data_IF_822271029728
#
_entry.id   IF_822271029728
#
_cell.length_a   1.000
_cell.length_b   1.000
_cell.length_c   1.000
_cell.angle_alpha   90.00
_cell.angle_beta   90.00
_cell.angle_gamma   90.00
#
_symmetry.space_group_name_H-M   'P 1'
#
loop_
_entity.id
_entity.type
_entity.pdbx_description
1 polymer ?
#
# COMPACT_ATOMS: atom_id res chain seq x y z
N UNK A 1 14.50 -6.21 3.19
CA UNK A 1 14.95 -8.05 3.04
C UNK A 1 13.47 -8.29 2.47
N UNK A 2 12.53 -8.42 2.58
CA UNK A 2 11.36 -8.82 2.00
C UNK A 2 10.81 -8.99 0.34
N UNK A 3 11.29 -7.72 0.07
CA UNK A 3 11.28 -7.42 -1.29
C UNK A 3 10.76 -8.62 -2.62
N UNK A 4 11.33 -10.20 -2.41
CA UNK A 4 11.17 -11.22 -3.15
C UNK A 4 10.00 -11.24 -2.75
N UNK A 5 9.24 -11.51 -1.93
CA UNK A 5 8.25 -11.80 -2.00
C UNK A 5 6.95 -10.58 -1.40
N UNK A 6 7.15 -9.31 -2.01
CA UNK A 6 6.56 -7.89 -1.93
C UNK A 6 7.12 -7.20 -3.13
N UNK A 7 6.25 -7.35 -3.98
CA UNK A 7 6.75 -7.35 -5.87
C UNK A 7 5.73 -5.41 -5.73
N UNK A 8 6.75 -4.86 -6.69
CA UNK A 8 5.75 -3.48 -7.14
C UNK A 8 4.38 -4.10 -7.57
N UNK A 9 4.02 -4.86 -8.61
CA UNK A 9 2.69 -4.95 -9.01
C UNK A 9 1.90 -5.15 -7.72
N UNK A 10 2.13 -6.20 -6.78
CA UNK A 10 1.71 -6.49 -5.63
C UNK A 10 1.46 -4.73 -5.05
N UNK A 11 2.11 -4.04 -4.64
CA UNK A 11 2.19 -2.96 -3.86
C UNK A 11 1.10 -1.97 -4.74
N UNK A 12 1.54 -1.79 -5.88
CA UNK A 12 0.21 -1.29 -6.97
C UNK A 12 -0.89 -1.40 -6.86
N UNK A 13 -1.34 -2.53 -6.40
CA UNK A 13 -2.67 -3.45 -6.33
C UNK A 13 -3.33 -2.75 -5.11
N UNK A 14 -2.80 -2.87 -4.01
CA UNK A 14 -2.41 -2.54 -2.96
C UNK A 14 -3.12 -0.77 -2.68
N UNK A 15 -2.54 0.28 -3.44
CA UNK A 15 -3.09 0.78 -3.64
C UNK A 15 -4.03 1.46 -4.24
N UNK A 16 -4.21 0.69 -5.18
CA UNK A 16 -5.54 0.78 -5.65
C UNK A 16 -6.73 0.38 -5.06
N UNK A 17 -6.91 -0.78 -4.16
CA UNK A 17 -7.83 -0.67 -3.10
C UNK A 17 -7.58 0.06 -2.45
N UNK A 18 -6.63 0.65 -1.61
CA UNK A 18 -7.25 1.72 -0.82
C UNK A 18 -7.05 3.26 -1.55
N UNK A 19 -7.02 3.72 -2.63
CA UNK A 19 -7.74 4.70 -2.97
C UNK A 19 -9.36 4.64 -3.59
N UNK A 20 -9.62 3.43 -4.04
CA UNK A 20 -11.28 2.84 -3.92
C UNK A 20 -11.79 2.69 -2.39
N UNK A 21 -11.06 2.75 -1.59
CA UNK A 21 -11.98 2.80 -0.28
C UNK A 21 -12.39 1.13 -0.11
N UNK A 22 -11.87 0.12 -0.22
CA UNK A 22 -11.59 -1.05 -0.41
C UNK A 22 -11.35 -1.57 1.30
N UNK A 23 -12.06 -1.84 2.32
CA UNK A 23 -12.02 -2.52 3.83
C UNK A 23 -10.99 -3.29 3.69
N UNK A 24 -10.71 -4.25 2.68
CA UNK A 24 -9.65 -5.22 2.84
C UNK A 24 -7.99 -4.50 2.50
N UNK A 25 -7.26 -4.65 3.64
CA UNK A 25 -5.98 -4.05 2.90
C UNK A 25 -5.25 -5.22 3.06
N UNK A 26 -4.20 -5.91 2.26
CA UNK A 26 -3.81 -6.90 2.10
C UNK A 26 -2.40 -7.03 3.23
N UNK A 27 -1.64 -5.85 3.03
CA UNK A 27 -0.66 -5.50 4.15
C UNK A 27 -0.61 -5.52 5.10
N UNK A 28 -2.10 -5.06 5.80
CA UNK A 28 -2.56 -5.46 7.16
C UNK A 28 -3.17 -6.53 7.30
N UNK A 29 -3.51 -7.49 6.42
CA UNK A 29 -3.58 -8.81 6.70
C UNK A 29 -2.57 -9.71 6.84
N UNK A 30 -1.08 -9.33 5.83
CA UNK A 30 0.28 -10.02 6.33
C UNK A 30 0.20 -9.82 7.76
N UNK A 31 0.59 -8.46 8.09
CA UNK A 31 0.87 -7.92 9.47
C UNK A 31 -0.04 -8.66 10.53
N UNK A 32 -1.60 -8.39 10.56
CA UNK A 32 -2.63 -9.35 11.40
C UNK A 32 -1.74 -10.89 11.36
N UNK A 33 -1.86 -11.44 10.26
CA UNK A 33 -1.20 -12.72 10.71
C UNK A 33 0.15 -13.17 10.97
N UNK A 34 1.07 -12.28 11.23
CA UNK A 34 1.98 -12.43 11.59
C UNK A 34 2.25 -11.97 12.94
N UNK A 35 0.93 -11.03 13.55
CA UNK A 35 1.61 -10.40 15.21
C UNK A 35 1.02 -12.41 15.61
N UNK A 36 0.00 -12.67 14.97
CA UNK A 36 -0.74 -13.73 15.54
C UNK A 36 0.41 -14.70 16.28
N UNK A 37 1.30 -15.40 15.13
CA UNK A 37 2.28 -15.80 14.81
C UNK A 37 3.51 -15.77 16.06
N UNK A 38 3.87 -14.62 16.09
CA UNK A 38 4.64 -14.08 16.79
C UNK A 38 4.55 -13.88 18.39
N UNK A 39 3.18 -14.03 18.87
CA UNK A 39 2.16 -14.04 19.99
C UNK A 39 2.38 -15.52 20.29
N UNK A 40 1.92 -16.27 19.47
CA UNK A 40 1.74 -17.69 19.51
C UNK A 40 3.48 -18.20 19.95
N UNK A 41 4.61 -17.74 19.80
CA UNK A 41 6.44 -18.03 20.07
C UNK A 41 6.43 -17.20 21.21
N UNK A 42 6.01 -16.07 21.50
CA UNK A 42 5.79 -15.48 22.83
C UNK A 42 5.44 -16.14 24.13
N UNK A 43 4.19 -16.26 23.85
CA UNK A 43 2.91 -17.01 24.68
C UNK A 43 3.56 -18.79 24.74
N UNK A 44 4.33 -19.24 24.27
CA UNK A 44 4.80 -20.64 24.15
C UNK A 44 3.92 -21.36 23.90
N UNK A 45 2.56 -20.85 22.87
CA UNK A 45 1.86 -21.62 22.58
C UNK A 45 2.86 -22.83 21.12
N UNK A 46 3.73 -22.52 20.68
CA UNK A 46 4.95 -23.00 19.63
C UNK A 46 6.39 -22.84 20.14
N UNK A 47 7.24 -23.93 20.23
CA UNK A 47 8.60 -23.32 20.53
C UNK A 47 9.12 -23.34 19.30
N UNK A 48 10.44 -22.59 19.94
CA UNK A 48 11.20 -22.10 18.40
C UNK A 48 11.74 -23.41 17.75
N UNK A 49 11.06 -24.75 17.14
CA UNK A 49 11.74 -25.78 16.74
C UNK A 49 11.42 -25.72 15.48
N UNK A 50 11.97 -26.53 14.05
CA UNK A 50 11.14 -26.16 12.78
C UNK A 50 10.20 -27.10 12.85
N UNK A 51 9.67 -27.84 13.54
CA UNK A 51 7.96 -28.63 13.48
C UNK A 51 7.06 -27.73 14.02
N UNK A 52 7.54 -27.07 15.12
CA UNK A 52 6.35 -26.09 15.62
C UNK A 52 5.96 -25.12 14.67
N UNK A 53 7.35 -24.81 13.95
CA UNK A 53 6.88 -23.48 12.98
C UNK A 53 6.33 -23.92 11.63
N UNK A 54 6.81 -25.18 11.71
CA UNK A 54 5.64 -25.79 10.33
C UNK A 54 4.34 -26.00 10.34
N UNK A 55 4.07 -26.40 12.04
CA UNK A 55 2.64 -26.85 12.35
C UNK A 55 1.88 -25.15 12.65
N UNK A 56 2.81 -24.38 13.07
CA UNK A 56 2.03 -22.64 12.82
C UNK A 56 1.77 -22.27 11.97
N UNK A 57 2.41 -22.27 10.71
CA UNK A 57 2.24 -21.97 9.03
C UNK A 57 1.14 -22.34 8.39
N UNK A 58 0.95 -24.33 9.14
CA UNK A 58 -0.05 -24.89 8.92
C UNK A 58 -1.37 -23.92 9.46
N UNK A 59 -1.87 -24.12 10.56
CA UNK A 59 -2.17 -23.75 11.43
C UNK A 59 -2.77 -22.16 11.29
N UNK A 60 -1.91 -21.14 10.44
CA UNK A 60 -2.90 -20.26 9.80
C UNK A 60 -3.43 -20.25 8.91
N UNK A 61 -2.50 -21.06 7.66
CA UNK A 61 -3.14 -21.36 6.21
C UNK A 61 -4.70 -21.91 6.40
N UNK A 62 -4.84 -22.95 7.69
CA UNK A 62 -5.95 -23.69 7.90
C UNK A 62 -7.01 -23.04 8.46
N UNK A 63 -6.95 -21.82 9.22
CA UNK A 63 -7.62 -21.36 9.94
C UNK A 63 -7.84 -19.72 9.91
N UNK A 64 -6.69 -19.08 9.26
CA UNK A 64 -6.56 -17.18 9.48
C UNK A 64 -7.11 -17.22 7.46
N UNK A 65 -6.38 -17.88 6.47
CA UNK A 65 -6.34 -17.60 5.05
C UNK A 65 -8.11 -17.89 4.57
N UNK A 66 -7.81 -16.61 4.18
CA UNK A 66 -9.29 -16.92 3.71
C UNK A 66 -9.46 -17.94 2.40
N UNK A 67 -10.07 -19.08 2.39
CA UNK A 67 -10.55 -20.33 1.44
C UNK A 67 -11.18 -19.51 -0.13
N UNK A 68 -10.54 -19.55 -1.19
CA UNK A 68 -10.74 -19.13 -2.57
C UNK A 68 -12.08 -19.60 -2.47
N UNK A 69 -12.27 -20.89 -2.16
CA UNK A 69 -13.62 -20.91 -2.39
C UNK A 69 -14.73 -20.22 -1.63
N UNK A 70 -14.51 -20.11 -0.62
CA UNK A 70 -15.31 -19.75 0.34
C UNK A 70 -15.53 -17.91 -0.03
N UNK A 71 -14.11 -16.86 -0.84
CA UNK A 71 -14.48 -15.96 -1.57
C UNK A 71 -15.35 -16.15 -2.86
N UNK A 72 -15.10 -17.16 -3.94
CA UNK A 72 -16.05 -17.45 -5.03
C UNK A 72 -17.32 -17.06 -4.54
N UNK A 73 -17.87 -18.04 -3.40
CA UNK A 73 -18.86 -18.40 -3.17
C UNK A 73 -19.58 -16.79 -2.50
N UNK A 74 -19.03 -16.19 -1.69
CA UNK A 74 -19.30 -14.69 -1.32
C UNK A 74 -19.51 -13.69 -2.67
N UNK A 75 -18.66 -13.67 -3.90
CA UNK A 75 -18.92 -12.85 -4.68
C UNK A 75 -20.01 -13.48 -5.44
N UNK A 76 -20.65 -14.79 -5.39
CA UNK A 76 -21.59 -15.39 -5.80
C UNK A 76 -22.94 -14.77 -5.20
N UNK A 77 -22.78 -14.86 -4.38
CA UNK A 77 -23.66 -14.92 -3.28
C UNK A 77 -24.53 -12.86 -3.66
N UNK A 78 -23.24 -12.36 -3.30
CA UNK A 78 -23.47 -10.95 -3.18
C UNK A 78 -24.29 -10.41 -4.57
N UNK A 79 -23.55 -11.09 -5.62
CA UNK A 79 -23.86 -11.00 -7.49
C UNK A 79 -25.81 -11.44 -7.42
N UNK A 80 -25.53 -12.66 -6.80
CA UNK A 80 -27.38 -12.98 -6.88
C UNK A 80 -28.53 -11.88 -6.25
N UNK A 81 -28.11 -11.57 -5.03
CA UNK A 81 -28.57 -10.72 -4.06
C UNK A 81 -28.76 -9.01 -4.82
N UNK A 82 -27.84 -8.45 -5.39
CA UNK A 82 -28.35 -7.58 -5.92
C UNK A 82 -29.04 -7.56 -7.56
N UNK A 83 -29.12 -8.46 -8.39
CA UNK A 83 -29.95 -9.13 -9.27
C UNK A 83 -31.23 -9.00 -8.91
N UNK A 84 -31.36 -9.63 -7.72
CA UNK A 84 -32.94 -10.13 -6.98
C UNK A 84 -33.54 -8.56 -6.44
N UNK A 85 -32.39 -7.67 -6.16
CA UNK A 85 -32.65 -5.81 -6.13
C UNK A 85 -33.75 -5.36 -7.06
N UNK A 86 -33.33 -5.73 -8.53
CA UNK A 86 -33.27 -4.68 -9.27
C UNK A 86 -32.12 -4.01 -9.94
N UNK A 87 -30.75 -4.15 -8.71
CA UNK A 87 -29.99 -3.16 -9.28
C UNK A 87 -28.71 -3.83 -10.05
N UNK A 88 -28.20 -3.24 -11.45
CA UNK A 88 -27.28 -4.19 -12.32
C UNK A 88 -25.95 -3.80 -11.29
N UNK A 89 -25.38 -4.74 -10.65
CA UNK A 89 -24.56 -4.90 -9.88
C UNK A 89 -23.27 -4.03 -10.56
N UNK A 90 -22.87 -3.37 -9.61
CA UNK A 90 -21.21 -1.77 -9.83
C UNK A 90 -20.46 -3.00 -8.82
N UNK A 91 -19.56 -3.67 -9.33
CA UNK A 91 -18.84 -4.46 -8.97
C UNK A 91 -17.28 -3.56 -8.96
N UNK A 92 -17.79 -1.87 -8.47
CA UNK A 92 -17.08 -0.58 -8.60
C UNK A 92 -15.47 -1.67 -8.57
N UNK A 93 -14.90 -1.07 -9.44
CA UNK A 93 -13.01 -0.73 -9.44
C UNK A 93 -12.14 -1.36 -8.72
N UNK A 94 -12.81 -2.10 -7.55
CA UNK A 94 -11.71 -2.85 -6.85
C UNK A 94 -11.31 -4.14 -6.67
N UNK A 95 -12.44 -4.84 -7.63
CA UNK A 95 -12.73 -6.19 -7.01
C UNK A 95 -11.65 -7.82 -7.83
N UNK A 96 -11.51 -7.17 -9.32
CA UNK A 96 -10.55 -7.26 -9.83
C UNK A 96 -9.19 -7.79 -8.66
N UNK A 97 -8.65 -6.29 -8.30
CA UNK A 97 -7.50 -6.11 -7.62
C UNK A 97 -7.28 -6.70 -6.58
N UNK A 98 -8.86 -7.24 -6.11
CA UNK A 98 -8.97 -7.96 -4.54
C UNK A 98 -8.75 -9.13 -4.46
N UNK A 99 -9.15 -9.94 -5.73
CA UNK A 99 -9.20 -11.01 -6.18
C UNK A 99 -7.99 -11.45 -6.79
N UNK A 100 -7.45 -10.70 -7.49
CA UNK A 100 -5.70 -11.01 -7.70
C UNK A 100 -5.01 -10.86 -6.45
N UNK A 101 -5.24 -9.84 -5.36
CA UNK A 101 -4.18 -9.92 -4.29
C UNK A 101 -4.73 -11.03 -3.20
N UNK A 102 -5.96 -11.50 -2.83
CA UNK A 102 -6.65 -13.27 -2.12
C UNK A 102 -5.47 -14.02 -2.97
N UNK A 103 -5.53 -14.34 -4.37
CA UNK A 103 -5.13 -15.38 -5.26
C UNK A 103 -3.48 -15.60 -4.82
N UNK A 104 -3.05 -14.23 -4.91
CA UNK A 104 -1.61 -13.91 -4.92
C UNK A 104 -1.21 -13.85 -3.06
N UNK A 105 -1.80 -14.18 -2.07
CA UNK A 105 -1.73 -13.96 -0.74
C UNK A 105 -0.87 -15.68 -0.31
N UNK A 106 -1.52 -16.24 -0.95
CA UNK A 106 -0.65 -17.48 -0.46
C UNK A 106 0.48 -17.57 -0.91
N UNK A 107 0.70 -17.09 -2.36
CA UNK A 107 2.01 -17.09 -2.87
C UNK A 107 2.93 -16.34 -1.89
N UNK A 108 2.74 -15.08 -1.59
CA UNK A 108 3.18 -14.40 -1.16
C UNK A 108 3.46 -14.78 0.88
N UNK A 109 2.48 -15.41 1.27
CA UNK A 109 2.44 -16.18 2.54
C UNK A 109 3.64 -17.15 2.69
N UNK A 110 3.66 -18.01 1.82
CA UNK A 110 4.88 -19.38 1.34
C UNK A 110 6.05 -18.54 1.43
N UNK A 111 6.13 -17.22 0.35
CA UNK A 111 7.67 -16.74 0.26
C UNK A 111 8.33 -16.60 1.75
N UNK A 112 7.12 -15.89 1.97
CA UNK A 112 7.58 -15.17 3.98
C UNK A 112 7.87 -16.54 4.63
N UNK A 113 7.25 -17.45 4.49
CA UNK A 113 7.47 -18.87 5.53
C UNK A 113 8.74 -19.23 4.81
N UNK A 114 9.08 -19.10 3.77
CA UNK A 114 10.69 -19.75 3.61
C UNK A 114 12.09 -18.85 4.05
N UNK A 115 11.34 -17.86 3.52
CA UNK A 115 12.24 -16.61 3.82
C UNK A 115 12.30 -16.63 5.31
N UNK A 116 12.11 -16.79 6.64
CA UNK A 116 11.67 -17.26 7.87
C UNK A 116 12.74 -18.37 8.13
N UNK A 117 12.31 -19.31 7.43
CA UNK A 117 13.00 -20.62 7.72
C UNK A 117 14.60 -20.39 7.31
N UNK A 118 15.02 -19.67 6.13
CA UNK A 118 16.13 -19.61 5.58
C UNK A 118 16.84 -18.82 6.51
N UNK A 119 16.57 -17.53 7.84
CA UNK A 119 17.01 -16.63 8.37
C UNK A 119 17.17 -17.24 9.68
N UNK A 120 16.52 -18.38 10.10
CA UNK A 120 16.87 -18.20 11.36
C UNK A 120 18.26 -19.37 11.18
N UNK A 121 19.28 -19.24 12.30
CA UNK A 121 20.75 -19.98 12.30
C UNK A 121 20.75 -20.61 13.24
N UNK A 122 19.95 -19.87 14.68
CA UNK A 122 19.33 -20.80 15.67
C UNK A 122 18.28 -20.58 16.19
N UNK A 123 17.65 -22.49 16.34
CA UNK A 123 16.94 -21.97 16.46
C UNK A 123 16.42 -22.02 18.80
N UNK A 124 16.78 -20.63 18.24
CA UNK A 124 15.88 -19.75 19.88
C UNK A 124 15.03 -19.42 19.69
N UNK A 125 14.16 -18.92 20.60
CA UNK A 125 12.98 -18.48 21.13
C UNK A 125 13.50 -16.49 20.16
N UNK A 126 14.47 -15.83 21.07
CA UNK A 126 14.87 -14.33 20.89
C UNK A 126 15.09 -14.15 19.46
N UNK A 127 15.72 -15.32 18.99
CA UNK A 127 16.05 -15.23 17.27
C UNK A 127 14.88 -14.96 16.52
N UNK A 128 13.87 -16.18 16.43
CA UNK A 128 12.69 -16.20 16.02
C UNK A 128 11.92 -14.65 15.58
N UNK A 129 11.79 -14.29 16.90
CA UNK A 129 11.10 -13.46 17.41
C UNK A 129 11.35 -11.99 16.73
N UNK A 130 13.00 -12.25 16.88
CA UNK A 130 13.81 -10.98 16.30
C UNK A 130 13.46 -10.91 14.40
N UNK A 131 13.64 -12.21 14.13
CA UNK A 131 12.84 -12.23 12.48
C UNK A 131 11.89 -11.40 12.62
N UNK A 132 10.55 -12.16 12.91
CA UNK A 132 9.17 -11.52 13.27
C UNK A 132 9.36 -10.01 13.09
N UNK A 133 9.91 -10.12 14.27
CA UNK A 133 9.64 -8.17 14.65
C UNK A 133 10.36 -7.52 13.70
N UNK A 134 11.03 -7.89 12.77
CA UNK A 134 11.97 -6.91 11.41
C UNK A 134 10.72 -7.22 10.05
N UNK A 135 10.54 -8.56 10.09
CA UNK A 135 9.54 -8.33 9.10
C UNK A 135 7.65 -7.67 9.16
N UNK A 136 7.89 -7.13 10.78
CA UNK A 136 6.14 -6.24 11.28
C UNK A 136 6.95 -5.01 11.29
N UNK A 137 8.11 -4.72 11.21
CA UNK A 137 8.61 -3.54 10.95
C UNK A 137 8.75 -2.89 9.46
N UNK A 138 9.29 -3.76 8.76
CA UNK A 138 9.03 -3.09 6.97
C UNK A 138 8.34 -3.42 6.92
N UNK A 139 6.93 -4.35 7.01
CA UNK A 139 5.16 -4.38 6.61
C UNK A 139 4.71 -3.07 7.01
N UNK A 140 4.59 -2.78 8.36
CA UNK A 140 4.45 -1.14 8.80
C UNK A 140 4.82 -0.03 8.06
N UNK A 141 6.19 -0.01 7.90
CA UNK A 141 6.95 0.83 7.35
C UNK A 141 6.12 1.35 5.65
N UNK A 142 6.16 -0.13 4.73
CA UNK A 142 5.44 0.05 3.64
C UNK A 142 4.10 0.49 3.84
N UNK A 143 3.24 0.00 4.72
CA UNK A 143 1.73 0.29 4.47
C UNK A 143 1.97 1.96 4.97
N UNK A 144 2.99 2.52 5.85
CA UNK A 144 2.96 3.95 5.95
C UNK A 144 3.14 4.68 4.77
N UNK A 145 4.00 4.02 3.51
CA UNK A 145 4.72 5.05 2.63
C UNK A 145 3.30 4.82 1.59
N UNK A 146 2.74 3.73 1.42
CA UNK A 146 1.64 3.48 0.61
C UNK A 146 0.27 4.36 1.05
N UNK A 147 0.19 4.62 2.34
CA UNK A 147 -0.84 5.32 2.90
C UNK A 147 0.09 7.01 2.31
N UNK A 148 0.87 7.70 2.53
CA UNK A 148 1.18 8.15 1.70
C UNK A 148 1.10 9.00 0.54
N UNK A 149 1.45 7.64 -0.21
CA UNK A 149 1.46 8.15 -1.62
C UNK A 149 0.31 8.03 -2.10
N UNK A 150 -0.78 7.30 -1.85
CA UNK A 150 -2.21 7.35 -2.21
C UNK A 150 -2.69 8.63 -1.50
N UNK A 151 -2.60 9.28 -0.09
CA UNK A 151 -3.11 10.35 0.06
C UNK A 151 -2.67 11.67 -1.01
N UNK A 152 -1.76 11.32 -1.57
CA UNK A 152 -0.94 12.50 -2.51
C UNK A 152 -1.63 12.41 -3.83
N UNK A 153 -1.70 10.98 -3.93
CA UNK A 153 -2.44 11.30 -5.66
C UNK A 153 -4.16 11.52 -5.40
N UNK A 154 -4.46 11.19 -3.97
CA UNK A 154 -5.64 11.90 -4.38
C UNK A 154 -6.23 13.22 -4.21
N UNK A 155 -5.18 13.49 -3.48
CA UNK A 155 -5.22 15.13 -3.31
C UNK A 155 -4.64 15.81 -4.50
N UNK A 156 -3.69 15.03 -5.75
CA UNK A 156 -3.47 15.51 -6.89
C UNK A 156 -4.57 15.69 -8.07
N UNK A 157 -5.45 14.61 -7.77
CA UNK A 157 -6.82 14.31 -8.44
C UNK A 157 -7.60 15.22 -8.64
N UNK A 158 -7.90 15.76 -6.37
CA UNK A 158 -8.56 16.95 -6.46
C UNK A 158 -8.15 18.10 -7.05
N UNK A 159 -6.77 18.16 -7.02
CA UNK A 159 -6.32 19.61 -7.58
C UNK A 159 -6.53 19.70 -9.03
N UNK A 160 -6.64 18.99 -9.64
CA UNK A 160 -6.66 18.50 -10.98
C UNK A 160 -7.75 18.73 -11.69
N UNK A 161 -8.78 18.15 -10.87
CA UNK A 161 -10.35 18.63 -11.24
C UNK A 161 -10.72 19.79 -10.90
N UNK A 162 -10.25 20.75 -9.76
CA UNK A 162 -10.21 22.46 -9.41
C UNK A 162 -9.59 23.12 -10.56
N UNK A 163 -8.49 22.41 -10.68
CA UNK A 163 -7.56 23.63 -12.02
C UNK A 163 -8.41 23.44 -13.06
N UNK A 164 -9.10 22.47 -14.00
CA UNK A 164 -9.85 22.28 -14.95
C UNK A 164 -11.15 23.07 -14.38
N UNK A 165 -12.01 22.81 -13.69
CA UNK A 165 -12.80 23.72 -13.19
C UNK A 165 -12.80 25.42 -12.77
N UNK A 166 -11.45 25.76 -12.71
CA UNK A 166 -11.08 27.04 -12.72
C UNK A 166 -10.21 27.32 -13.82
N UNK A 167 -10.00 26.49 -14.63
CA UNK A 167 -9.92 27.21 -16.23
C UNK A 167 -8.47 27.38 -16.92
N UNK A 168 -7.35 26.32 -15.50
CA UNK A 168 -6.21 26.47 -15.77
C UNK A 168 -5.70 24.91 -16.20
N UNK A 169 -4.45 25.19 -16.82
CA UNK A 169 -3.63 23.94 -17.36
C UNK A 169 -2.86 23.00 -16.29
N UNK A 170 -4.27 22.08 -16.34
CA UNK A 170 -3.79 20.64 -15.55
C UNK A 170 -2.74 19.67 -15.74
N UNK A 171 -2.37 19.57 -16.68
CA UNK A 171 -1.32 19.00 -17.18
C UNK A 171 -0.03 19.85 -16.73
N UNK A 172 -0.11 21.70 -15.98
CA UNK A 172 1.19 21.74 -15.54
C UNK A 172 1.18 21.25 -14.10
N UNK A 173 0.17 21.56 -13.36
CA UNK A 173 0.21 20.60 -12.03
C UNK A 173 0.48 19.37 -11.89
N UNK A 174 0.33 18.42 -12.79
CA UNK A 174 0.86 17.36 -13.65
C UNK A 174 2.33 16.72 -13.11
N UNK A 175 2.72 17.80 -14.02
CA UNK A 175 4.19 17.51 -14.56
C UNK A 175 4.94 18.10 -13.45
N UNK A 176 4.69 19.23 -12.23
CA UNK A 176 4.96 19.56 -11.17
C UNK A 176 5.24 18.62 -10.41
N UNK A 177 4.44 17.91 -9.81
CA UNK A 177 3.99 16.82 -8.96
C UNK A 177 4.71 15.62 -9.32
N UNK A 178 4.92 14.95 -10.41
CA UNK A 178 6.28 14.29 -11.12
C UNK A 178 7.50 14.52 -10.92
N UNK A 179 7.62 15.86 -11.13
CA UNK A 179 9.15 16.15 -10.84
C UNK A 179 9.68 16.09 -9.25
N UNK A 180 8.61 16.82 -8.18
CA UNK A 180 9.12 16.30 -6.89
C UNK A 180 8.66 15.47 -6.65
N UNK A 181 8.00 14.26 -7.10
CA UNK A 181 7.95 12.71 -7.05
C UNK A 181 9.65 12.06 -7.18
N UNK A 182 9.90 12.75 -8.25
CA UNK A 182 11.19 12.23 -8.50
C UNK A 182 12.39 12.37 -8.13
N UNK A 183 12.50 13.92 -7.35
CA UNK A 183 13.46 14.39 -7.05
C UNK A 183 13.19 13.87 -5.04
N UNK A 184 12.44 13.24 -4.70
CA UNK A 184 12.18 12.62 -3.36
C UNK A 184 12.78 14.18 -2.53
N UNK A 185 11.85 14.87 -2.28
CA UNK A 185 12.63 16.49 -1.70
C UNK A 185 11.47 17.13 -0.92
N UNK A 186 11.10 16.55 0.61
CA UNK A 186 10.53 16.92 1.90
C UNK A 186 9.78 18.69 1.09
N UNK A 187 8.98 19.14 1.43
CA UNK A 187 8.44 20.22 0.90
C UNK A 187 8.94 21.31 1.91
N UNK A 188 9.48 21.22 2.87
CA UNK A 188 9.98 22.17 3.62
C UNK A 188 10.70 22.68 2.92
N UNK A 189 11.47 22.53 1.58
CA UNK A 189 12.02 24.06 1.10
C UNK A 189 11.34 24.13 -0.35
N UNK A 190 10.31 24.25 -0.07
CA UNK A 190 9.52 25.30 -1.38
C UNK A 190 9.04 26.67 -1.01
N UNK A 191 10.32 27.02 -0.64
CA UNK A 191 10.14 28.46 -0.88
C UNK A 191 10.61 28.75 -1.89
N UNK A 192 9.74 29.46 -2.96
CA UNK A 192 10.22 29.78 -3.85
C UNK A 192 11.60 30.54 -4.22
N UNK A 193 11.92 30.89 -3.11
CA UNK A 193 13.42 31.25 -2.91
C UNK A 193 14.69 30.48 -3.37
N UNK A 194 14.27 28.79 -2.56
CA UNK A 194 15.25 28.12 -2.29
C UNK A 194 15.39 27.02 -3.52
N UNK A 195 14.00 26.87 -4.66
CA UNK A 195 14.12 26.20 -5.76
C UNK A 195 15.32 26.76 -6.36
N UNK A 196 16.61 26.66 -6.08
CA UNK A 196 17.55 26.93 -7.11
C UNK A 196 16.98 27.28 -8.44
N UNK A 197 17.73 28.46 -8.74
CA UNK A 197 17.42 28.85 -10.04
C UNK A 197 18.29 27.87 -11.24
N UNK A 198 18.04 26.65 -10.91
CA UNK A 198 18.33 25.69 -12.40
C UNK A 198 17.03 24.04 -11.73
N UNK A 199 16.22 24.24 -10.88
CA UNK A 199 15.12 23.24 -10.88
C UNK A 199 14.83 23.05 -12.32
N UNK A 200 13.94 21.79 -12.73
CA UNK A 200 13.04 21.67 -13.56
C UNK A 200 11.48 22.60 -13.91
N UNK A 201 11.63 22.36 -11.81
CA UNK A 201 10.51 22.99 -11.23
C UNK A 201 10.19 24.57 -11.82
N UNK A 202 11.17 25.11 -11.81
CA UNK A 202 11.72 26.53 -11.81
C UNK A 202 11.45 27.01 -13.59
N UNK A 203 11.80 25.99 -14.28
CA UNK A 203 12.28 26.11 -15.65
C UNK A 203 10.17 26.05 -16.41
N UNK A 204 9.74 25.06 -15.54
CA UNK A 204 8.07 24.70 -15.92
C UNK A 204 7.45 26.52 -15.75
N UNK A 205 7.69 26.40 -13.89
CA UNK A 205 6.91 27.59 -13.38
C UNK A 205 7.16 28.90 -14.20
N UNK A 206 8.00 29.69 -15.03
CA UNK A 206 8.48 30.29 -15.50
C UNK A 206 7.67 30.44 -16.99
N UNK A 207 6.84 29.35 -17.40
CA UNK A 207 6.09 29.39 -18.35
C UNK A 207 4.97 29.42 -18.30
N UNK A 208 4.25 29.44 -16.78
CA UNK A 208 2.81 29.79 -16.56
C UNK A 208 2.54 31.22 -16.02
N UNK A 209 1.19 31.63 -15.75
CA UNK A 209 0.75 33.21 -15.62
C UNK A 209 1.19 32.99 -13.81
N UNK A 210 1.45 34.27 -13.81
CA UNK A 210 1.59 34.47 -12.10
C UNK A 210 0.20 33.63 -11.23
N UNK A 211 -0.79 33.50 -11.21
CA UNK A 211 -2.13 33.09 -11.09
C UNK A 211 -2.41 31.49 -10.75
N UNK A 212 -1.94 31.01 -12.05
CA UNK A 212 -1.96 29.55 -12.41
C UNK A 212 -0.27 29.31 -11.31
N UNK A 213 0.59 30.06 -11.60
CA UNK A 213 1.97 29.73 -10.36
C UNK A 213 1.61 29.66 -8.98
N UNK A 214 0.50 30.75 -8.51
CA UNK A 214 0.31 30.91 -7.08
C UNK A 214 -0.49 29.33 -6.57
N UNK A 215 -1.47 29.11 -8.01
CA UNK A 215 -2.62 28.20 -7.43
C UNK A 215 -1.24 26.65 -7.39
N UNK A 216 -0.36 26.16 -7.83
CA UNK A 216 0.44 25.24 -8.55
C UNK A 216 1.15 25.20 -6.99
N UNK A 217 1.72 26.04 -7.18
CA UNK A 217 2.70 26.08 -5.68
C UNK A 217 1.74 25.88 -4.20
N UNK A 218 0.56 26.60 -4.49
CA UNK A 218 -0.57 25.95 -2.67
C UNK A 218 -0.82 24.69 -3.09
N UNK A 219 -0.94 24.47 -4.45
CA UNK A 219 -1.83 22.98 -4.48
C UNK A 219 -0.66 22.14 -3.93
N UNK A 220 0.42 21.69 -4.66
CA UNK A 220 1.85 20.93 -4.21
C UNK A 220 2.41 21.48 -2.77
N UNK A 221 2.22 21.98 -2.39
CA UNK A 221 2.55 22.72 -0.81
C UNK A 221 1.39 21.68 0.45
N UNK A 222 -0.03 21.95 -0.38
CA UNK A 222 -0.65 20.96 0.03
C UNK A 222 -0.64 19.17 -0.10
N UNK A 223 -0.38 18.95 -0.93
CA UNK A 223 0.03 17.63 -1.49
C UNK A 223 1.05 16.80 -0.67
N UNK A 224 2.32 17.61 -0.57
CA UNK A 224 3.48 17.23 -0.08
C UNK A 224 3.63 17.79 1.32
N UNK A 225 2.99 18.75 1.98
CA UNK A 225 3.71 20.16 3.13
C UNK A 225 2.67 19.34 4.20
N UNK A 226 1.87 18.05 4.56
CA UNK A 226 1.97 17.48 5.82
C UNK A 226 2.81 16.58 6.77
N UNK A 227 3.76 17.35 7.10
CA UNK A 227 4.41 16.95 8.20
C UNK A 227 3.48 17.13 10.26
#
# INVERSE_FOLDING_TARGET
>A
MWEKAINEEFVERCKNLKKTGNIFNPIFYIVFTRLVEVSSIINEVFLATPEDLEEMFKTRKDLLEIDLKTINETLRRAWKFEIERGVKYNFSDGIEDLMYVVYRMREIQSTIDEMIKSLVKEWKKSELVDIYFSLLVELLELEEKIQKEVEREIALENFVRLAKELGYNSDFLVKSYEILKSENKPINHVRLEEVGEKSKLSELLAQTDEEEKRFVLSALKVIFGKE
#
